data_IF_599643888509
#
_entry.id   IF_599643888509
#
_cell.length_a   1.000
_cell.length_b   1.000
_cell.length_c   1.000
_cell.angle_alpha   90.00
_cell.angle_beta   90.00
_cell.angle_gamma   90.00
#
_symmetry.space_group_name_H-M   'P 1'
#
loop_
_entity.id
_entity.type
_entity.pdbx_description
1 polymer ?
#
# COMPACT_ATOMS: atom_id res chain seq x y z
N UNK A 1 -24.90 -6.68 30.72
CA UNK A 1 -23.98 -6.42 30.52
C UNK A 1 -23.80 -7.77 29.13
N UNK A 2 -23.28 -6.90 28.09
CA UNK A 2 -21.78 -7.69 27.26
C UNK A 2 -22.23 -8.73 26.03
N UNK A 3 -23.52 -9.28 26.09
CA UNK A 3 -23.90 -10.33 25.15
C UNK A 3 -24.07 -9.44 23.69
N UNK A 4 -23.38 -8.73 23.30
CA UNK A 4 -23.34 -8.40 21.80
C UNK A 4 -22.96 -10.12 20.95
N UNK A 5 -23.93 -10.37 19.88
CA UNK A 5 -23.71 -11.29 18.69
C UNK A 5 -22.43 -11.46 18.65
N UNK A 6 -21.49 -12.52 19.32
CA UNK A 6 -19.98 -12.57 19.57
C UNK A 6 -20.06 -13.45 18.49
N UNK A 7 -21.38 -14.06 18.25
CA UNK A 7 -20.75 -14.80 16.75
C UNK A 7 -20.73 -13.80 15.88
N UNK A 8 -21.34 -12.91 15.46
CA UNK A 8 -21.42 -12.28 14.52
C UNK A 8 -20.12 -11.04 14.41
N UNK A 9 -19.52 -10.50 15.27
CA UNK A 9 -18.70 -9.95 15.56
C UNK A 9 -16.77 -11.04 15.04
N UNK A 10 -17.04 -12.12 15.43
CA UNK A 10 -15.89 -13.10 15.27
C UNK A 10 -16.07 -13.61 13.54
N UNK A 11 -17.41 -13.54 13.09
CA UNK A 11 -17.45 -13.71 11.93
C UNK A 11 -16.86 -12.82 10.81
N UNK A 12 -17.20 -11.52 11.13
CA UNK A 12 -17.29 -10.58 10.85
C UNK A 12 -15.28 -10.01 10.89
N UNK A 13 -14.58 -10.35 11.85
CA UNK A 13 -13.01 -10.30 11.75
C UNK A 13 -12.76 -11.55 11.13
N UNK A 14 -13.06 -12.90 10.85
CA UNK A 14 -12.68 -13.25 10.18
C UNK A 14 -12.85 -13.34 8.95
N UNK A 15 -13.71 -12.73 8.13
CA UNK A 15 -14.20 -12.07 7.10
C UNK A 15 -13.09 -10.78 6.87
N UNK A 16 -12.72 -10.22 7.32
CA UNK A 16 -11.70 -9.24 7.47
C UNK A 16 -10.27 -9.64 7.25
N UNK A 17 -9.93 -10.89 8.18
CA UNK A 17 -9.15 -11.22 7.60
C UNK A 17 -8.39 -11.87 6.26
N UNK A 18 -9.92 -12.97 6.17
CA UNK A 18 -9.45 -13.61 4.89
C UNK A 18 -9.84 -12.43 3.53
N UNK A 19 -10.35 -11.22 3.83
CA UNK A 19 -9.90 -10.11 2.84
C UNK A 19 -8.55 -9.58 2.85
N UNK A 20 -8.12 -9.54 3.80
CA UNK A 20 -6.22 -8.92 3.82
C UNK A 20 -5.55 -10.13 3.26
N UNK A 21 -5.57 -11.60 3.62
CA UNK A 21 -4.41 -12.82 2.98
C UNK A 21 -5.33 -12.32 1.28
N UNK A 22 -6.39 -12.71 0.76
CA UNK A 22 -6.84 -12.32 -0.47
C UNK A 22 -5.61 -10.92 -1.01
N UNK A 23 -6.00 -9.51 -0.33
CA UNK A 23 -5.18 -8.90 -1.39
C UNK A 23 -3.72 -8.96 -1.05
N UNK A 24 -3.15 -9.63 0.21
CA UNK A 24 -1.69 -9.69 0.08
C UNK A 24 -1.22 -10.65 -1.34
N UNK A 25 -2.22 -11.61 -1.51
CA UNK A 25 -2.06 -12.72 -2.49
C UNK A 25 -2.14 -12.31 -3.77
N UNK A 26 -3.12 -10.90 -3.78
CA UNK A 26 -3.48 -10.39 -5.53
C UNK A 26 -1.93 -9.49 -5.69
N UNK A 27 -1.42 -9.06 -4.58
CA UNK A 27 -0.27 -7.79 -4.81
C UNK A 27 1.26 -9.57 -4.56
N UNK A 28 1.24 -10.01 -4.19
CA UNK A 28 2.06 -10.82 -4.74
C UNK A 28 2.73 -11.77 -6.04
N UNK A 29 1.38 -12.01 -6.45
CA UNK A 29 1.08 -12.75 -7.58
C UNK A 29 1.12 -11.56 -8.86
N UNK A 30 0.87 -10.54 -8.72
CA UNK A 30 0.82 -9.49 -9.96
C UNK A 30 1.80 -8.56 -9.72
N UNK A 31 2.34 -8.52 -8.98
CA UNK A 31 3.74 -7.73 -8.96
C UNK A 31 4.73 -7.74 -10.10
N UNK A 32 5.22 -6.54 -10.47
CA UNK A 32 6.18 -6.61 -11.53
C UNK A 32 7.77 -7.09 -10.99
N UNK A 33 8.26 -7.83 -11.75
CA UNK A 33 9.03 -8.76 -10.81
C UNK A 33 10.91 -7.79 -10.47
N UNK A 34 10.72 -6.90 -11.10
CA UNK A 34 11.83 -5.43 -10.86
C UNK A 34 11.18 -4.72 -9.56
N UNK A 35 10.36 -4.29 -9.15
CA UNK A 35 9.82 -4.42 -8.20
C UNK A 35 9.26 -5.60 -6.91
N UNK A 36 9.85 -6.73 -6.73
CA UNK A 36 9.60 -7.72 -5.63
C UNK A 36 10.26 -6.84 -4.57
N UNK A 37 11.68 -6.48 -4.57
CA UNK A 37 11.97 -6.32 -2.80
C UNK A 37 12.28 -4.65 -2.70
N UNK A 38 11.91 -4.16 -3.45
CA UNK A 38 11.87 -2.30 -3.45
C UNK A 38 10.15 -1.91 -2.68
N UNK A 39 10.24 -0.50 -1.68
CA UNK A 39 8.99 0.07 -1.46
C UNK A 39 8.31 -0.59 -1.08
N UNK A 40 8.58 -1.31 0.52
CA UNK A 40 7.72 -1.63 0.89
C UNK A 40 6.45 -0.84 1.57
N UNK A 41 6.27 0.33 1.94
CA UNK A 41 5.83 1.26 2.44
C UNK A 41 4.39 1.91 1.46
N UNK A 42 4.97 1.98 0.19
CA UNK A 42 3.42 2.13 -0.58
C UNK A 42 2.86 0.68 -1.09
N UNK A 43 3.58 -0.30 -0.86
CA UNK A 43 2.96 -2.09 -1.07
C UNK A 43 2.07 -2.05 0.38
N UNK A 44 2.31 -1.76 1.24
CA UNK A 44 1.39 -1.84 2.77
C UNK A 44 0.01 -0.47 2.45
N UNK A 45 0.13 0.40 1.59
CA UNK A 45 -0.78 1.44 1.79
C UNK A 45 -1.36 0.97 0.80
N UNK A 46 -1.36 0.12 -0.10
CA UNK A 46 -1.74 -0.87 -1.11
C UNK A 46 -2.78 -1.61 -1.03
N UNK A 47 -2.42 -2.65 0.21
CA UNK A 47 -2.98 -3.98 0.57
C UNK A 47 -3.91 -3.24 1.89
N UNK A 48 -3.86 -2.25 2.77
CA UNK A 48 -4.98 -1.51 3.38
C UNK A 48 -5.33 -0.84 2.82
N UNK A 49 -5.76 -0.35 1.50
CA UNK A 49 -6.33 0.79 0.94
C UNK A 49 -7.50 -0.31 0.30
N UNK A 50 -7.24 -1.42 -0.54
CA UNK A 50 -7.58 -2.76 -0.90
C UNK A 50 -8.53 -3.23 -0.07
N UNK A 51 -8.02 -3.62 1.18
CA UNK A 51 -8.73 -4.31 2.12
C UNK A 51 -10.27 -3.42 2.71
N UNK A 52 -9.75 -1.86 2.98
CA UNK A 52 -10.36 -1.09 3.31
C UNK A 52 -11.72 -1.40 2.07
N UNK A 53 -11.27 -0.65 1.01
CA UNK A 53 -12.42 -1.16 -0.39
C UNK A 53 -13.31 -2.19 -0.03
N UNK A 54 -13.19 -3.43 0.06
CA UNK A 54 -13.18 -4.33 0.03
C UNK A 54 -14.19 -4.65 0.94
N UNK A 55 -14.04 -4.59 2.51
CA UNK A 55 -14.97 -4.24 3.43
C UNK A 55 -16.28 -3.13 3.73
N UNK A 56 -15.69 -1.72 2.93
CA UNK A 56 -16.91 -0.94 2.56
C UNK A 56 -17.75 -1.90 1.70
N UNK A 57 -17.35 -2.69 0.34
CA UNK A 57 -18.61 -3.23 -0.67
C UNK A 57 -19.09 -4.38 0.51
N UNK A 58 -18.14 -5.36 1.22
CA UNK A 58 -19.09 -6.48 2.41
C UNK A 58 -19.93 -5.55 3.33
N UNK A 59 -19.92 -4.74 3.70
CA UNK A 59 -20.53 -4.01 4.42
C UNK A 59 -22.28 -3.20 3.97
N UNK A 60 -22.37 -3.42 2.64
CA UNK A 60 -23.61 -3.55 2.36
C UNK A 60 -24.64 -4.04 2.55
N UNK A 61 -24.32 -5.55 2.13
CA UNK A 61 -25.41 -6.44 2.64
C UNK A 61 -25.24 -6.98 3.91
N UNK A 62 -23.93 -6.35 4.61
CA UNK A 62 -23.84 -6.62 6.05
C UNK A 62 -25.08 -5.93 6.94
N UNK A 63 -25.33 -4.51 6.17
CA UNK A 63 -26.27 -3.26 6.73
C UNK A 63 -27.59 -3.95 6.22
N UNK A 64 -27.91 -4.50 5.15
CA UNK A 64 -29.09 -5.29 4.89
C UNK A 64 -29.41 -6.20 5.61
N UNK A 65 -28.73 -7.06 5.71
CA UNK A 65 -29.01 -8.65 6.90
C UNK A 65 -29.32 -7.96 8.27
N UNK A 66 -28.70 -6.90 8.85
CA UNK A 66 -28.68 -6.54 10.03
C UNK A 66 -29.79 -5.75 9.97
N UNK A 67 -30.65 -5.35 9.34
CA UNK A 67 -32.12 -4.37 9.29
C UNK A 67 -32.93 -5.62 9.26
N UNK A 68 -32.91 -6.85 8.02
CA UNK A 68 -33.62 -7.89 8.10
C UNK A 68 -33.74 -8.41 9.46
N UNK A 69 -32.76 -8.90 9.62
CA UNK A 69 -32.97 -9.81 11.21
C UNK A 69 -33.29 -8.99 12.66
N UNK A 70 -33.50 -7.43 12.50
CA UNK A 70 -34.08 -6.77 13.68
C UNK A 70 -35.65 -6.68 13.22
N UNK A 71 -36.20 -6.91 11.94
CA UNK A 71 -37.54 -6.66 11.55
C UNK A 71 -38.00 -8.44 11.52
N UNK A 72 -37.30 -9.65 11.69
CA UNK A 72 -37.39 -10.71 11.91
C UNK A 72 -37.65 -11.32 12.93
N UNK A 73 -37.28 -10.25 14.21
CA UNK A 73 -37.37 -10.89 15.64
C UNK A 73 -38.43 -10.80 16.14
N UNK A 74 -38.32 -12.42 16.60
CA UNK A 74 -39.81 -12.81 17.12
C UNK A 74 -39.89 -12.42 18.91
N UNK A 75 -38.44 -11.97 19.25
CA UNK A 75 -38.20 -11.20 20.83
C UNK A 75 -38.12 -9.89 20.81
N UNK A 76 -38.57 -9.27 21.45
CA UNK A 76 -38.78 -8.03 21.83
C UNK A 76 -37.32 -6.75 22.04
N UNK A 77 -36.06 -7.71 22.55
CA UNK A 77 -34.82 -7.36 23.02
C UNK A 77 -33.65 -7.74 22.03
N UNK A 78 -34.18 -8.52 20.53
CA UNK A 78 -33.46 -8.57 19.91
C UNK A 78 -32.70 -7.29 18.75
N UNK A 79 -32.98 -6.82 18.70
CA UNK A 79 -33.00 -5.19 17.97
C UNK A 79 -31.59 -4.53 18.95
N UNK A 80 -31.52 -5.34 20.59
CA UNK A 80 -30.43 -4.70 21.01
C UNK A 80 -29.11 -5.56 20.65
N UNK A 81 -29.06 -6.63 19.68
CA UNK A 81 -28.40 -7.96 19.64
C UNK A 81 -27.80 -7.32 18.06
N UNK A 82 -28.44 -6.41 17.53
CA UNK A 82 -27.55 -5.88 16.09
C UNK A 82 -26.11 -5.55 16.17
N UNK A 83 -25.14 -5.59 14.96
CA UNK A 83 -24.49 -4.79 15.25
C UNK A 83 -24.49 -3.36 15.34
N UNK A 84 -24.09 -2.31 15.84
CA UNK A 84 -23.72 -1.00 15.39
C UNK A 84 -23.33 -0.70 14.48
N UNK A 85 -24.51 -0.48 13.34
CA UNK A 85 -23.44 -0.42 11.80
C UNK A 85 -23.78 1.01 11.39
N UNK A 86 -24.20 2.18 12.58
CA UNK A 86 -23.99 3.85 12.49
C UNK A 86 -22.64 3.86 12.55
N UNK A 87 -22.01 3.14 13.77
CA UNK A 87 -20.70 3.77 14.45
C UNK A 87 -19.52 3.27 13.21
N UNK A 88 -19.84 1.59 13.01
CA UNK A 88 -19.12 0.91 11.64
C UNK A 88 -18.94 2.01 10.82
N UNK A 89 -20.16 2.40 10.32
CA UNK A 89 -19.92 3.32 8.85
C UNK A 89 -19.26 4.43 9.22
N UNK A 90 -19.46 4.99 9.80
CA UNK A 90 -19.14 6.63 10.37
C UNK A 90 -17.29 6.23 10.63
N UNK A 91 -16.68 4.88 11.38
CA UNK A 91 -15.94 4.50 11.55
C UNK A 91 -14.80 4.42 10.22
N UNK A 92 -15.37 3.81 9.30
CA UNK A 92 -14.92 3.22 7.66
C UNK A 92 -14.95 4.64 7.18
N UNK A 93 -15.90 5.49 6.91
CA UNK A 93 -15.75 6.83 6.06
C UNK A 93 -14.78 8.04 6.74
N UNK A 94 -14.24 8.08 7.88
CA UNK A 94 -13.05 7.97 8.67
C UNK A 94 -11.95 7.89 8.05
N UNK A 95 -11.75 6.35 8.17
CA UNK A 95 -10.70 5.70 7.68
C UNK A 95 -10.46 6.53 5.93
N UNK A 96 -11.56 6.08 5.66
CA UNK A 96 -11.60 6.60 4.14
C UNK A 96 -11.11 7.91 3.79
N UNK A 97 -11.54 8.51 4.30
CA UNK A 97 -11.27 9.82 4.55
C UNK A 97 -10.03 10.71 4.27
N UNK A 98 -9.22 9.60 5.59
CA UNK A 98 -7.63 9.69 5.81
C UNK A 98 -6.86 9.35 5.26
N UNK A 99 -6.98 7.93 4.91
CA UNK A 99 -6.73 7.42 3.14
C UNK A 99 -6.35 8.02 2.14
N UNK A 100 -7.38 8.35 1.75
CA UNK A 100 -7.54 9.15 0.69
C UNK A 100 -7.38 10.73 0.33
N UNK A 101 -6.58 11.33 1.12
CA UNK A 101 -6.84 12.76 1.30
C UNK A 101 -5.25 13.00 1.93
N UNK A 102 -5.24 11.89 2.63
CA UNK A 102 -3.43 12.09 3.46
C UNK A 102 -3.04 10.98 3.18
N UNK A 103 -2.90 9.70 3.14
CA UNK A 103 -2.19 8.47 3.63
C UNK A 103 -1.82 8.51 1.67
N UNK A 104 -2.58 8.18 0.99
CA UNK A 104 -2.06 8.11 -0.22
C UNK A 104 -1.81 8.84 -1.26
N UNK A 105 -1.73 10.31 -1.39
CA UNK A 105 -0.84 11.67 -1.49
C UNK A 105 0.39 11.43 -1.08
N UNK A 106 0.37 11.00 0.49
CA UNK A 106 1.70 10.67 0.83
C UNK A 106 2.77 9.80 0.23
N UNK A 107 1.84 8.73 0.59
CA UNK A 107 2.66 7.64 -0.40
C UNK A 107 3.12 7.61 -1.95
N UNK A 108 2.50 8.26 -2.39
CA UNK A 108 2.95 8.55 -4.14
C UNK A 108 4.12 9.70 -4.01
N UNK A 109 4.23 10.77 -3.51
CA UNK A 109 5.59 11.71 -3.20
C UNK A 109 6.49 10.72 -2.49
N UNK A 110 6.16 10.32 -1.64
CA UNK A 110 7.12 8.91 -1.04
C UNK A 110 8.02 8.22 -1.78
N UNK A 111 7.37 7.19 -2.59
CA UNK A 111 7.21 6.40 -3.93
C UNK A 111 8.01 6.93 -5.09
N UNK A 112 7.95 8.12 -5.63
CA UNK A 112 8.48 8.99 -6.77
C UNK A 112 10.01 9.18 -6.38
N UNK A 113 9.87 9.99 -4.99
CA UNK A 113 11.01 10.25 -4.32
C UNK A 113 12.28 9.24 -4.18
N UNK A 114 11.67 7.69 -4.23
CA UNK A 114 12.77 6.60 -3.73
C UNK A 114 13.52 6.12 -5.50
N UNK A 115 12.28 6.10 -6.32
CA UNK A 115 12.72 5.91 -7.84
C UNK A 115 13.54 7.06 -8.01
N UNK A 116 13.43 8.27 -7.46
CA UNK A 116 15.08 9.09 -7.89
C UNK A 116 16.56 8.77 -7.51
N UNK A 117 16.33 8.32 -6.34
CA UNK A 117 17.75 7.64 -5.68
C UNK A 117 18.12 6.90 -6.10
N UNK A 118 17.27 5.41 -6.43
CA UNK A 118 17.67 4.20 -7.42
C UNK A 118 18.32 4.21 -8.32
N UNK A 119 17.83 5.71 -9.34
CA UNK A 119 17.96 6.23 -10.67
C UNK A 119 19.23 6.78 -10.49
N UNK A 120 19.76 7.94 -9.11
CA UNK A 120 20.83 8.51 -9.37
C UNK A 120 22.02 7.14 -8.99
N UNK A 121 21.89 6.38 -7.75
CA UNK A 121 22.82 5.42 -7.82
C UNK A 121 22.94 4.94 -8.78
N UNK A 122 22.48 4.20 -9.89
CA UNK A 122 22.91 3.44 -11.36
C UNK A 122 23.50 4.25 -12.03
N UNK A 123 23.35 5.63 -12.14
CA UNK A 123 24.32 7.10 -13.01
C UNK A 123 25.94 6.65 -12.20
N UNK A 124 25.65 6.60 -11.10
CA UNK A 124 27.11 6.81 -10.37
C UNK A 124 27.93 5.95 -10.23
N UNK A 125 26.87 4.44 -10.05
CA UNK A 125 27.55 3.35 -10.57
C UNK A 125 28.03 3.10 -11.56
N UNK A 126 27.42 3.31 -13.26
CA UNK A 126 27.96 3.46 -14.09
C UNK A 126 28.89 4.69 -14.52
N UNK A 127 28.73 5.68 -14.25
CA UNK A 127 30.10 6.67 -13.97
C UNK A 127 31.22 6.25 -13.58
N UNK A 128 31.26 5.53 -12.29
CA UNK A 128 32.35 4.89 -11.57
C UNK A 128 32.62 3.94 -12.71
N UNK A 129 31.65 3.06 -13.41
CA UNK A 129 32.57 2.02 -14.36
C UNK A 129 33.13 2.47 -15.71
N UNK A 130 32.75 3.30 -16.18
CA UNK A 130 32.92 4.14 -17.81
C UNK A 130 34.17 4.76 -17.37
N UNK A 131 34.31 5.90 -16.01
CA UNK A 131 35.26 7.05 -15.96
C UNK A 131 36.38 6.05 -16.04
N UNK A 132 37.21 5.49 -15.48
CA UNK A 132 38.58 5.03 -15.60
C UNK A 132 38.71 4.42 -17.04
N UNK A 133 37.88 3.50 -17.96
CA UNK A 133 37.58 3.63 -18.96
C UNK A 133 38.09 4.83 -20.23
N UNK A 134 36.95 5.56 -20.46
CA UNK A 134 37.17 6.91 -20.56
C UNK A 134 38.82 7.66 -20.65
N UNK A 135 39.11 7.99 -19.02
CA UNK A 135 39.99 8.07 -18.70
C UNK A 135 41.42 7.70 -19.31
N UNK A 136 41.48 6.28 -19.74
CA UNK A 136 42.30 5.13 -20.30
C UNK A 136 42.35 5.68 -21.86
N UNK A 137 40.96 5.77 -22.44
CA UNK A 137 40.98 6.00 -23.97
C UNK A 137 41.79 7.10 -24.14
N UNK A 138 41.20 8.26 -23.16
CA UNK A 138 41.80 9.95 -23.38
C UNK A 138 43.20 10.26 -23.33
N UNK A 139 43.78 9.34 -22.92
CA UNK A 139 45.50 9.04 -22.52
C UNK A 139 45.82 8.38 -23.38
N UNK A 140 45.45 7.65 -24.26
CA UNK A 140 46.01 6.81 -25.73
C UNK A 140 45.56 8.04 -26.85
N UNK A 141 44.76 9.02 -26.94
CA UNK A 141 43.91 9.56 -28.72
C UNK A 141 44.63 10.63 -28.69
N UNK A 142 45.36 11.46 -27.53
CA UNK A 142 45.76 12.79 -27.77
C UNK A 142 47.08 13.14 -26.76
N UNK A 143 48.20 12.59 -26.94
CA UNK A 143 49.53 12.50 -26.66
C UNK A 143 49.71 13.67 -26.72
N UNK A 144 49.31 15.20 -27.19
CA UNK A 144 49.59 16.39 -27.85
C UNK A 144 49.44 17.61 -26.41
N UNK A 145 47.94 16.98 -25.35
CA UNK A 145 47.70 17.78 -25.28
C UNK A 145 48.09 17.74 -23.35
N UNK A 146 48.82 16.63 -23.12
CA UNK A 146 49.60 16.44 -21.65
C UNK A 146 50.88 16.74 -21.66
N UNK A 147 51.29 17.17 -22.69
CA UNK A 147 52.28 18.13 -22.68
C UNK A 147 53.04 19.41 -22.38
N UNK A 148 51.28 19.98 -22.51
CA UNK A 148 50.73 21.35 -22.14
C UNK A 148 50.55 21.37 -20.66
N UNK A 149 50.13 20.71 -20.09
CA UNK A 149 49.74 20.42 -19.20
C UNK A 149 51.01 20.43 -17.72
N UNK A 150 51.65 19.30 -17.69
CA UNK A 150 53.08 19.42 -17.52
C UNK A 150 54.22 20.18 -17.96
N UNK A 151 53.60 21.12 -18.58
CA UNK A 151 55.14 21.97 -19.06
C UNK A 151 54.78 23.50 -18.46
N UNK A 152 53.94 23.30 -17.13
CA UNK A 152 53.90 24.58 -16.35
C UNK A 152 54.24 24.18 -14.73
#
# INVERSE_FOLDING_TARGET
MGDFNLALVIVAIIVCVLVFIFNLYLLVNYQHPDDANQAYFPKFVVVLGLSVAAISILMLPADVANRQACRHAIYNGACNLTLPMKDLWLAIYIIDAILVFFIIPFAMFYYEGDMDKSGENFQDEEEKKYEPICRQWEDHTNPYQRKSINAI
#
